data_IF_725752906441
#
_entry.id   IF_725752906441
#
_cell.length_a   1.000
_cell.length_b   1.000
_cell.length_c   1.000
_cell.angle_alpha   90.00
_cell.angle_beta   90.00
_cell.angle_gamma   90.00
#
_symmetry.space_group_name_H-M   'P 1'
#
loop_
_entity.id
_entity.type
_entity.pdbx_description
1 polymer ?
#
# COMPACT_ATOMS: atom_id res chain seq x y z
N UNK A 1 -3.76 3.26 -4.56
CA UNK A 1 -4.80 2.55 -5.56
C UNK A 1 -6.36 2.97 -5.66
N UNK A 2 -6.41 2.99 -4.24
CA UNK A 2 -7.83 3.64 -3.88
C UNK A 2 -8.52 5.03 -4.59
N UNK A 3 -7.23 5.95 -4.99
CA UNK A 3 -7.65 7.35 -5.36
C UNK A 3 -7.94 7.02 -6.70
N UNK A 4 -7.48 6.47 -7.41
CA UNK A 4 -7.46 5.90 -8.85
C UNK A 4 -8.59 5.43 -8.92
N UNK A 5 -9.26 4.91 -8.18
CA UNK A 5 -10.89 4.45 -8.67
C UNK A 5 -11.90 5.49 -8.58
N UNK A 6 -12.41 5.79 -10.17
CA UNK A 6 -13.17 6.60 -10.49
C UNK A 6 -14.62 6.47 -10.14
N UNK A 7 -14.88 4.80 -10.33
CA UNK A 7 -16.18 4.31 -10.73
C UNK A 7 -15.85 2.59 -10.95
N UNK A 8 -17.11 1.88 -10.26
CA UNK A 8 -17.21 0.69 -10.31
C UNK A 8 -18.55 0.16 -10.70
N UNK A 9 -18.61 -0.89 -11.45
CA UNK A 9 -20.13 -2.04 -11.78
C UNK A 9 -19.68 -3.20 -10.71
N UNK A 10 -20.97 -3.62 -10.19
CA UNK A 10 -20.66 -4.64 -9.63
C UNK A 10 -21.91 -5.78 -9.45
N UNK A 11 -21.56 -7.05 -9.45
CA UNK A 11 -23.13 -7.93 -9.10
C UNK A 11 -22.83 -8.21 -7.26
N UNK A 12 -23.99 -7.79 -7.00
CA UNK A 12 -24.40 -8.34 -5.38
C UNK A 12 -24.61 -9.67 -4.89
N UNK A 13 -24.95 -9.92 -3.89
CA UNK A 13 -25.10 -11.46 -3.87
C UNK A 13 -26.62 -12.11 -3.78
N UNK A 14 -27.44 -10.78 -4.43
CA UNK A 14 -28.49 -10.91 -4.99
C UNK A 14 -28.51 -10.81 -6.27
N UNK A 15 -27.56 -10.87 -7.31
CA UNK A 15 -27.99 -10.66 -8.66
C UNK A 15 -28.23 -9.47 -9.11
N UNK A 16 -27.82 -8.43 -8.05
CA UNK A 16 -28.41 -7.12 -8.52
C UNK A 16 -27.18 -6.62 -9.15
N UNK A 17 -27.10 -5.90 -10.37
CA UNK A 17 -25.59 -5.13 -11.17
C UNK A 17 -26.30 -3.49 -10.76
N UNK A 18 -25.16 -3.35 -9.94
CA UNK A 18 -24.78 -1.76 -9.60
C UNK A 18 -23.86 -1.02 -9.97
N UNK A 19 -24.13 0.41 -10.05
CA UNK A 19 -23.13 1.23 -10.68
C UNK A 19 -23.11 1.74 -9.31
N UNK A 20 -21.73 2.77 -9.28
CA UNK A 20 -21.29 3.67 -8.31
C UNK A 20 -19.80 4.29 -8.97
N UNK A 21 -19.78 5.49 -8.77
CA UNK A 21 -19.17 6.63 -9.51
C UNK A 21 -19.40 6.86 -11.02
N UNK A 22 -18.62 7.57 -11.40
CA UNK A 22 -18.20 7.73 -13.07
C UNK A 22 -17.11 8.01 -13.56
N UNK A 23 -17.13 8.59 -14.72
CA UNK A 23 -15.71 8.88 -15.47
C UNK A 23 -15.52 10.22 -15.13
N UNK A 24 -16.65 10.76 -14.72
CA UNK A 24 -16.27 12.46 -14.25
C UNK A 24 -16.09 12.39 -12.48
N UNK A 25 -14.66 13.48 -12.50
CA UNK A 25 -14.38 13.76 -11.36
C UNK A 25 -15.04 14.10 -10.10
N UNK A 26 -15.98 15.00 -10.91
CA UNK A 26 -17.53 15.93 -9.87
C UNK A 26 -18.83 14.39 -9.49
N UNK A 27 -18.18 14.03 -8.75
CA UNK A 27 -19.46 13.30 -8.01
C UNK A 27 -19.65 13.55 -7.04
N UNK A 28 -21.28 14.81 -6.55
CA UNK A 28 -21.36 15.61 -5.29
C UNK A 28 -22.46 14.72 -4.55
N UNK A 29 -22.65 13.57 -4.94
CA UNK A 29 -23.50 13.06 -4.55
C UNK A 29 -23.86 11.15 -3.71
N UNK A 30 -24.23 11.28 -2.72
CA UNK A 30 -23.97 9.80 -2.16
C UNK A 30 -22.53 9.33 -1.68
N UNK A 31 -22.61 7.75 -1.14
CA UNK A 31 -20.98 7.19 -0.56
C UNK A 31 -20.65 7.01 -1.44
N UNK A 32 -19.02 6.75 -1.31
CA UNK A 32 -17.94 6.38 -2.05
C UNK A 32 -18.11 4.57 -2.36
N UNK A 33 -18.66 4.52 -2.76
CA UNK A 33 -18.78 3.09 -3.27
C UNK A 33 -17.90 2.39 -4.19
N UNK A 34 -17.77 3.18 -4.70
CA UNK A 34 -16.27 2.84 -5.71
C UNK A 34 -14.81 2.30 -4.94
N UNK A 35 -14.58 3.40 -3.99
CA UNK A 35 -13.46 3.64 -3.41
C UNK A 35 -13.69 2.24 -2.22
N UNK A 36 -14.47 2.44 -1.90
CA UNK A 36 -14.84 0.97 -0.84
C UNK A 36 -14.64 -0.56 -1.20
N UNK A 37 -14.90 -0.66 -2.74
CA UNK A 37 -14.39 -1.81 -3.35
C UNK A 37 -12.98 -1.99 -3.07
N UNK A 38 -11.98 -1.12 -3.83
CA UNK A 38 -10.41 -1.26 -3.15
C UNK A 38 -10.58 -1.60 -1.81
N UNK A 39 -10.05 -3.18 -2.24
CA UNK A 39 -9.42 -3.54 -1.14
C UNK A 39 -10.82 -4.63 0.16
N UNK A 40 -11.77 -4.35 -1.04
CA UNK A 40 -12.95 -5.47 -0.42
C UNK A 40 -12.25 -7.15 -0.20
N UNK A 41 -11.35 -7.33 -1.42
CA UNK A 41 -11.02 -8.42 -1.51
C UNK A 41 -12.23 -9.42 -1.64
N UNK A 42 -13.47 -8.81 -3.11
CA UNK A 42 -14.13 -9.53 -3.19
C UNK A 42 -15.51 -10.20 -2.59
N UNK A 43 -15.16 -9.20 -1.14
CA UNK A 43 -16.59 -10.06 0.13
C UNK A 43 -17.53 -8.88 -0.43
N UNK A 44 -17.38 -8.26 -1.04
CA UNK A 44 -18.50 -6.94 -0.98
C UNK A 44 -19.54 -7.14 -2.57
N UNK A 45 -18.96 -8.05 -3.54
CA UNK A 45 -19.73 -7.94 -5.04
C UNK A 45 -18.48 -8.10 -5.57
N UNK A 46 -19.20 -9.04 -6.58
CA UNK A 46 -18.23 -9.28 -8.03
C UNK A 46 -17.65 -8.12 -8.35
N UNK A 47 -17.04 -7.40 -9.22
CA UNK A 47 -16.82 -6.57 -9.87
C UNK A 47 -16.68 -6.96 -11.37
N UNK A 48 -17.43 -6.37 -11.63
CA UNK A 48 -17.68 -6.32 -13.99
C UNK A 48 -17.03 -5.24 -14.23
N UNK A 49 -17.01 -4.24 -14.05
CA UNK A 49 -15.91 -2.79 -14.93
C UNK A 49 -15.61 -2.04 -13.37
N UNK A 50 -14.58 -0.95 -14.02
CA UNK A 50 -13.96 -0.46 -13.11
C UNK A 50 -13.34 0.90 -13.87
N UNK A 51 -13.46 1.89 -13.25
CA UNK A 51 -13.26 3.47 -14.20
C UNK A 51 -11.95 3.61 -13.34
N UNK A 52 -10.75 4.08 -14.11
CA UNK A 52 -9.75 4.36 -13.60
C UNK A 52 -9.46 5.94 -13.94
N UNK A 53 -8.59 6.54 -12.81
CA UNK A 53 -7.89 7.94 -12.95
C UNK A 53 -6.51 7.51 -13.64
N UNK A 54 -6.34 7.86 -15.04
CA UNK A 54 -4.56 7.59 -15.53
C UNK A 54 -3.85 9.13 -15.21
N UNK A 55 -2.95 8.68 -15.47
CA UNK A 55 -1.83 10.01 -15.56
C UNK A 55 -0.91 9.93 -16.31
N UNK A 56 -0.42 11.31 -17.12
CA UNK A 56 0.06 11.22 -18.11
C UNK A 56 1.62 10.82 -17.83
N UNK A 57 1.95 10.23 -19.06
CA UNK A 57 3.65 9.14 -19.03
C UNK A 57 4.56 10.35 -18.88
N UNK A 58 5.51 10.44 -17.76
CA UNK A 58 6.67 11.31 -17.56
C UNK A 58 7.67 11.33 -18.52
N UNK A 59 8.05 12.87 -18.90
CA UNK A 59 9.02 13.05 -20.43
C UNK A 59 10.42 12.01 -19.78
N UNK A 60 10.40 12.16 -18.39
CA UNK A 60 11.73 11.80 -18.15
C UNK A 60 11.52 10.84 -16.50
N UNK A 61 12.51 9.09 -16.98
CA UNK A 61 12.45 8.65 -15.31
C UNK A 61 13.75 8.38 -15.04
N UNK A 62 14.56 8.17 -14.30
CA UNK A 62 15.84 7.85 -13.60
C UNK A 62 15.51 7.43 -12.13
N UNK A 63 15.67 6.78 -12.22
CA UNK A 63 16.53 5.64 -10.68
C UNK A 63 18.08 5.94 -10.06
N UNK A 64 17.90 6.20 -9.06
CA UNK A 64 19.41 6.86 -7.75
C UNK A 64 19.37 5.84 -7.20
N UNK A 65 20.64 5.22 -6.43
CA UNK A 65 21.15 4.88 -5.35
C UNK A 65 22.29 5.78 -4.45
N UNK A 66 21.24 6.41 -3.30
CA UNK A 66 22.17 6.66 -2.43
C UNK A 66 22.53 6.01 -0.82
N UNK A 67 24.03 6.16 -0.56
CA UNK A 67 24.36 5.14 0.24
C UNK A 67 24.20 5.66 2.04
N UNK A 68 23.22 5.39 2.36
CA UNK A 68 22.71 6.03 4.05
C UNK A 68 22.01 5.59 4.75
N UNK A 69 22.11 5.13 6.01
CA UNK A 69 21.22 4.36 7.21
C UNK A 69 20.18 4.74 7.35
N UNK A 70 18.98 3.91 7.51
CA UNK A 70 17.24 3.85 7.75
C UNK A 70 17.00 5.38 8.43
N UNK A 71 17.80 5.69 9.54
CA UNK A 71 17.81 7.03 10.43
C UNK A 71 17.45 8.21 9.29
N UNK A 72 19.03 8.35 9.01
CA UNK A 72 18.75 9.28 7.60
C UNK A 72 18.59 9.45 6.73
N UNK A 73 18.40 8.14 6.02
CA UNK A 73 16.86 8.03 4.81
C UNK A 73 15.42 8.10 5.48
N UNK A 74 15.14 8.36 6.37
CA UNK A 74 14.04 8.52 6.57
C UNK A 74 13.67 9.93 7.07
N UNK A 75 14.36 10.75 7.54
CA UNK A 75 14.75 12.15 7.81
C UNK A 75 14.69 12.66 6.25
N UNK A 76 15.78 12.36 5.41
CA UNK A 76 15.19 13.20 4.00
C UNK A 76 14.12 12.46 3.68
N UNK A 77 13.92 11.86 3.25
CA UNK A 77 12.43 11.54 2.64
C UNK A 77 11.13 12.86 3.41
N UNK A 78 11.17 12.60 4.79
CA UNK A 78 10.11 13.60 5.58
C UNK A 78 10.27 14.90 4.98
N UNK A 79 12.10 15.55 5.02
CA UNK A 79 11.74 16.77 4.17
C UNK A 79 11.80 16.92 2.91
N UNK A 80 12.06 16.01 2.14
CA UNK A 80 11.79 16.12 0.56
C UNK A 80 10.22 15.71 0.33
N UNK A 81 9.72 15.24 0.95
CA UNK A 81 8.11 15.24 0.81
C UNK A 81 6.95 16.69 1.28
N UNK A 82 8.54 17.39 1.65
CA UNK A 82 7.36 18.74 1.99
C UNK A 82 7.86 20.20 0.62
N UNK A 83 8.63 19.08 -0.17
CA UNK A 83 9.23 19.95 -1.21
C UNK A 83 9.04 19.58 -2.63
N UNK A 84 8.83 20.46 -3.66
CA UNK A 84 8.41 20.14 -4.85
C UNK A 84 9.32 18.93 -5.83
N UNK A 85 9.51 17.78 -4.76
CA UNK A 85 10.31 16.87 -5.65
C UNK A 85 9.99 15.85 -6.71
N UNK A 86 10.44 15.68 -7.42
CA UNK A 86 9.57 14.36 -8.43
C UNK A 86 10.06 13.34 -8.24
N UNK A 87 9.94 12.74 -7.03
CA UNK A 87 10.27 11.64 -6.46
C UNK A 87 9.06 10.73 -6.49
N UNK A 88 8.84 9.62 -7.30
CA UNK A 88 7.77 8.88 -7.56
C UNK A 88 7.55 7.88 -6.83
N UNK A 89 8.50 7.27 -6.39
CA UNK A 89 8.85 6.29 -5.58
C UNK A 89 10.52 6.24 -4.62
N UNK A 90 10.32 5.28 -3.36
CA UNK A 90 11.21 6.10 -3.00
C UNK A 90 11.28 4.33 -1.79
N UNK A 91 12.65 3.38 -1.57
CA UNK A 91 12.54 2.42 -1.32
C UNK A 91 14.35 2.35 -0.44
N UNK A 92 14.22 1.21 0.68
CA UNK A 92 15.51 1.83 1.71
C UNK A 92 16.09 -0.04 2.22
N UNK A 93 16.75 -0.61 2.24
CA UNK A 93 17.04 -1.87 2.40
C UNK A 93 18.01 -2.10 3.58
N UNK A 94 17.90 -0.77 4.38
CA UNK A 94 18.92 -0.48 5.68
C UNK A 94 20.39 -0.07 5.35
N UNK A 95 20.53 -0.09 3.69
CA UNK A 95 21.74 0.63 3.97
C UNK A 95 21.93 1.62 2.25
N UNK A 96 20.94 1.38 1.47
CA UNK A 96 20.73 1.83 0.53
C UNK A 96 19.28 2.50 0.18
N UNK A 97 19.21 3.82 0.12
CA UNK A 97 18.17 4.60 -0.62
C UNK A 97 17.83 4.63 -2.26
N UNK A 98 17.31 4.04 -2.14
CA UNK A 98 17.24 3.91 -4.10
C UNK A 98 15.30 4.76 -3.99
N UNK A 99 15.43 5.87 -5.24
CA UNK A 99 14.59 7.07 -5.35
C UNK A 99 14.37 6.78 -6.86
N UNK A 100 12.98 7.08 -7.53
CA UNK A 100 12.43 7.20 -8.86
C UNK A 100 12.58 8.67 -8.96
N UNK A 101 13.01 9.42 -9.90
CA UNK A 101 12.23 10.66 -10.25
C UNK A 101 11.67 10.72 -11.56
N UNK A 102 10.49 11.14 -11.40
CA UNK A 102 10.17 11.07 -12.74
C UNK A 102 9.17 12.77 -13.04
N UNK A 103 9.47 13.10 -14.20
CA UNK A 103 8.68 14.50 -14.71
C UNK A 103 8.87 14.70 -15.80
N UNK A 104 9.02 16.14 -16.03
CA UNK A 104 10.00 17.02 -16.69
C UNK A 104 11.47 16.57 -16.63
N UNK A 105 12.07 17.09 -17.94
CA UNK A 105 13.54 16.73 -18.33
C UNK A 105 14.16 17.99 -17.38
N UNK A 106 14.30 18.88 -17.55
CA UNK A 106 14.81 19.31 -16.81
C UNK A 106 14.67 19.78 -15.28
N UNK A 107 13.33 19.34 -14.40
CA UNK A 107 12.91 18.92 -12.91
C UNK A 107 13.86 17.73 -12.29
N UNK A 108 13.80 16.73 -13.64
CA UNK A 108 14.93 15.33 -13.16
C UNK A 108 15.62 15.78 -12.73
N UNK A 109 16.68 16.33 -13.76
CA UNK A 109 18.05 16.29 -14.03
C UNK A 109 18.84 17.25 -12.72
N UNK A 110 17.66 18.57 -12.40
CA UNK A 110 17.94 19.35 -11.37
C UNK A 110 17.83 18.63 -10.04
N UNK A 111 16.93 17.40 -9.74
CA UNK A 111 16.59 16.66 -8.60
C UNK A 111 17.72 16.19 -8.74
N UNK A 112 18.56 15.43 -9.79
CA UNK A 112 19.53 14.49 -9.43
C UNK A 112 20.59 15.52 -9.02
N UNK A 113 21.32 16.19 -9.62
CA UNK A 113 22.21 16.97 -9.19
C UNK A 113 21.93 17.25 -8.33
N UNK A 114 20.68 17.98 -7.30
CA UNK A 114 20.71 18.25 -5.59
C UNK A 114 20.89 17.16 -5.24
N UNK A 115 20.29 15.57 -5.33
CA UNK A 115 20.03 14.90 -4.36
C UNK A 115 21.55 13.75 -4.52
N UNK A 116 22.24 14.16 -5.38
CA UNK A 116 23.29 12.70 -5.73
C UNK A 116 22.83 11.68 -6.61
N UNK A 117 24.21 10.63 -6.00
CA UNK A 117 23.64 9.18 -5.96
C UNK A 117 24.10 8.80 -7.48
N UNK A 118 24.31 7.23 -7.51
CA UNK A 118 24.71 6.70 -8.39
C UNK A 118 23.44 6.52 -9.25
N UNK A 119 22.87 6.53 -10.87
CA UNK A 119 22.09 5.71 -11.64
C UNK A 119 21.93 4.37 -11.53
N UNK A 120 21.00 3.46 -11.33
CA UNK A 120 20.28 2.13 -11.20
C UNK A 120 19.57 1.73 -12.11
N UNK A 121 19.64 0.60 -12.30
CA UNK A 121 18.77 0.52 -12.75
C UNK A 121 17.07 0.21 -12.53
N UNK A 122 16.52 0.52 -13.52
CA UNK A 122 14.60 0.67 -13.02
C UNK A 122 13.95 -0.53 -13.15
N UNK A 123 15.11 -1.94 -13.71
CA UNK A 123 14.32 -3.12 -13.06
C UNK A 123 14.28 -3.46 -11.50
N UNK A 124 14.52 -2.57 -10.79
CA UNK A 124 14.67 -2.74 -9.54
C UNK A 124 13.18 -2.45 -9.02
N UNK A 125 12.20 -1.65 -9.52
CA UNK A 125 11.19 -1.53 -9.27
C UNK A 125 10.13 -2.39 -9.60
N UNK A 126 10.64 -2.84 -10.84
CA UNK A 126 9.60 -4.03 -11.06
C UNK A 126 9.86 -5.60 -10.18
N UNK A 127 11.47 -5.85 -9.79
CA UNK A 127 11.28 -6.87 -8.98
C UNK A 127 11.00 -6.43 -7.69
N UNK A 128 10.81 -5.17 -7.08
CA UNK A 128 10.40 -4.53 -5.40
C UNK A 128 8.63 -4.73 -5.53
N UNK A 129 8.08 -4.33 -6.87
CA UNK A 129 6.59 -4.50 -6.99
C UNK A 129 5.90 -5.90 -7.20
N UNK A 130 6.93 -6.92 -7.42
CA UNK A 130 6.87 -8.44 -7.50
C UNK A 130 6.96 -9.21 -6.73
N UNK A 131 7.33 -8.54 -5.75
CA UNK A 131 7.90 -9.51 -4.41
C UNK A 131 9.65 -10.17 -4.96
N UNK A 132 10.26 -9.87 -6.10
CA UNK A 132 11.49 -10.90 -6.43
C UNK A 132 13.05 -11.06 -5.93
N UNK A 133 12.69 -9.20 -4.78
CA UNK A 133 13.99 -8.64 -4.66
C UNK A 133 14.74 -9.80 -3.90
N UNK A 134 15.72 -9.83 -3.21
CA UNK A 134 16.56 -11.10 -2.14
C UNK A 134 16.35 -10.93 -1.29
N UNK A 135 15.37 -9.67 -0.35
CA UNK A 135 14.68 -9.46 0.66
C UNK A 135 13.46 -10.75 0.71
N UNK A 136 12.77 -11.22 -0.03
CA UNK A 136 11.33 -12.06 -0.46
C UNK A 136 11.30 -13.32 -0.64
N UNK A 137 12.85 -13.66 -0.54
CA UNK A 137 13.35 -14.64 -1.12
C UNK A 137 13.41 -15.73 -0.12
N UNK A 138 13.38 -15.10 1.64
CA UNK A 138 13.30 -15.39 3.01
C UNK A 138 12.27 -16.34 3.40
N UNK A 139 11.91 -17.50 3.98
CA UNK A 139 11.24 -18.30 4.30
C UNK A 139 10.50 -17.80 5.25
N UNK A 140 10.77 -16.71 5.92
CA UNK A 140 9.87 -15.95 7.05
C UNK A 140 8.51 -15.76 6.75
N UNK A 141 7.69 -15.56 7.58
CA UNK A 141 6.26 -14.90 7.31
C UNK A 141 6.42 -13.26 6.52
N UNK A 142 6.09 -12.87 5.86
CA UNK A 142 6.69 -11.23 5.54
C UNK A 142 4.86 -10.52 5.63
N UNK A 143 5.50 -10.41 6.45
CA UNK A 143 4.47 -8.65 6.78
C UNK A 143 4.18 -7.45 5.85
N UNK A 144 3.44 -6.60 6.39
CA UNK A 144 3.29 -5.25 5.61
C UNK A 144 2.87 -5.02 6.69
N UNK A 145 3.56 -4.07 7.48
CA UNK A 145 3.30 -2.54 8.23
C UNK A 145 3.25 -1.37 7.87
N UNK A 146 2.18 -0.84 7.64
CA UNK A 146 1.68 0.43 7.69
C UNK A 146 1.61 1.41 8.39
N UNK A 147 2.43 2.29 8.16
CA UNK A 147 2.86 3.48 9.80
C UNK A 147 2.41 5.17 8.58
N UNK A 148 2.49 5.98 9.45
CA UNK A 148 2.50 7.49 8.89
C UNK A 148 3.74 7.43 8.32
N UNK A 149 4.12 8.18 7.05
CA UNK A 149 5.02 8.15 6.29
C UNK A 149 6.53 9.20 6.62
N UNK A 150 6.40 9.94 8.06
CA UNK A 150 6.89 10.41 8.92
C UNK A 150 7.00 9.79 10.10
N UNK A 151 7.07 8.10 10.25
CA UNK A 151 7.39 7.30 11.32
C UNK A 151 8.72 7.25 11.04
N UNK A 152 9.60 7.54 12.16
CA UNK A 152 11.30 7.07 12.22
C UNK A 152 11.33 5.71 12.13
N UNK A 153 12.25 5.31 12.67
CA UNK A 153 12.94 3.99 12.76
C UNK A 153 12.53 2.99 13.56
N UNK A 154 11.70 2.07 13.15
CA UNK A 154 11.06 1.29 14.11
C UNK A 154 11.97 -0.05 14.49
N UNK A 155 12.00 -0.62 15.93
CA UNK A 155 12.95 -1.61 15.91
C UNK A 155 12.31 -2.78 15.58
N UNK A 156 11.40 -3.14 14.48
CA UNK A 156 10.47 -3.94 14.43
C UNK A 156 11.46 -5.42 14.28
N UNK A 157 10.94 -6.91 15.27
CA UNK A 157 11.28 -8.21 15.46
C UNK A 157 11.87 -8.29 14.16
N UNK A 158 12.92 -8.54 12.86
CA UNK A 158 13.32 -9.08 11.91
C UNK A 158 13.71 -8.55 10.85
N UNK A 159 13.89 -8.46 9.62
CA UNK A 159 14.51 -7.63 8.98
C UNK A 159 13.64 -6.90 7.94
N UNK A 160 13.86 -5.45 7.85
CA UNK A 160 12.91 -4.66 7.33
C UNK A 160 13.56 -4.50 5.66
N UNK A 161 12.54 -3.91 4.80
CA UNK A 161 12.76 -3.11 3.61
C UNK A 161 11.13 -1.82 3.92
N UNK A 162 12.19 -1.07 3.87
CA UNK A 162 11.54 0.17 3.83
C UNK A 162 10.99 0.76 2.28
N UNK A 163 9.77 0.79 2.56
CA UNK A 163 9.28 1.37 1.31
C UNK A 163 7.85 2.54 1.18
N UNK A 164 7.42 2.85 0.07
CA UNK A 164 6.43 3.81 0.22
C UNK A 164 6.65 4.99 0.84
N UNK A 165 8.12 5.54 0.76
CA UNK A 165 8.43 6.94 0.83
C UNK A 165 8.47 6.69 2.64
N UNK A 166 8.82 5.51 3.37
CA UNK A 166 8.95 5.40 4.95
C UNK A 166 7.17 5.32 5.50
N UNK A 167 6.11 4.98 4.33
CA UNK A 167 5.04 4.37 4.93
C UNK A 167 4.74 3.37 5.21
N UNK A 168 5.74 2.45 4.55
CA UNK A 168 5.41 1.08 4.71
C UNK A 168 6.83 0.20 4.86
N UNK A 169 6.53 -1.16 6.00
CA UNK A 169 7.75 -1.89 6.18
C UNK A 169 7.47 -2.84 5.50
N UNK A 170 8.02 -3.52 4.78
CA UNK A 170 8.37 -5.23 4.40
C UNK A 170 8.94 -5.67 5.64
N UNK A 171 8.57 -7.01 6.65
CA UNK A 171 8.97 -7.06 7.33
C UNK A 171 9.05 -8.50 7.62
N UNK A 172 10.19 -9.43 7.46
CA UNK A 172 10.46 -10.92 7.44
C UNK A 172 10.62 -11.28 9.19
N UNK A 173 9.32 -12.26 9.68
CA UNK A 173 9.23 -11.75 11.03
C UNK A 173 8.72 -13.45 11.34
N UNK A 174 9.57 -14.42 12.61
CA UNK A 174 8.83 -15.26 13.34
C UNK A 174 8.46 -14.72 14.46
N UNK A 175 8.06 -13.23 15.00
CA UNK A 175 7.60 -12.84 16.27
C UNK A 175 5.69 -12.90 15.99
N UNK A 176 5.40 -13.53 17.52
CA UNK A 176 4.03 -13.37 17.33
C UNK A 176 3.44 -11.96 16.90
N UNK A 177 1.82 -12.05 16.44
CA UNK A 177 1.23 -11.58 15.32
C UNK A 177 0.66 -10.52 15.77
N UNK A 178 0.43 -10.50 17.77
CA UNK A 178 0.12 -9.75 19.09
C UNK A 178 1.46 -8.40 18.79
N UNK A 179 2.69 -9.02 18.66
CA UNK A 179 3.58 -8.23 19.28
C UNK A 179 3.84 -7.09 17.79
N UNK A 180 3.67 -7.25 16.22
CA UNK A 180 4.42 -6.90 15.40
C UNK A 180 2.92 -6.31 15.58
N UNK A 181 1.55 -5.82 15.84
CA UNK A 181 0.69 -5.14 15.22
C UNK A 181 0.35 -4.35 16.91
N UNK A 182 0.76 -4.65 17.55
CA UNK A 182 1.32 -3.95 18.93
C UNK A 182 2.12 -2.53 18.72
N UNK A 183 3.02 -2.65 17.95
CA UNK A 183 4.22 -1.98 17.27
C UNK A 183 4.03 -1.10 16.25
N UNK A 184 2.99 -1.83 15.71
CA UNK A 184 2.70 -0.96 14.40
C UNK A 184 1.51 0.55 14.99
N UNK A 185 0.60 -0.51 16.05
CA UNK A 185 -0.52 0.25 16.47
C UNK A 185 0.28 1.28 17.74
N UNK A 186 1.40 0.93 18.18
CA UNK A 186 1.64 2.32 18.93
C UNK A 186 2.22 3.68 18.04
N UNK A 187 2.48 3.39 16.82
CA UNK A 187 2.63 4.66 15.79
C UNK A 187 1.79 5.08 15.03
N UNK A 188 0.41 4.66 14.93
CA UNK A 188 -0.78 4.93 14.42
C UNK A 188 -0.90 4.03 13.19
N UNK A 189 -0.60 2.73 13.39
CA UNK A 189 -0.31 1.88 11.83
C UNK A 189 -1.25 0.80 12.02
N UNK A 190 -0.60 0.13 11.11
CA UNK A 190 -1.38 -1.43 11.07
C UNK A 190 -0.75 -2.67 10.20
N UNK A 191 -0.63 -3.56 10.99
CA UNK A 191 0.29 -4.73 10.18
C UNK A 191 -0.53 -6.15 9.53
N UNK A 192 -0.39 -6.15 8.49
CA UNK A 192 -1.35 -7.38 7.75
C UNK A 192 -0.22 -8.36 7.25
N UNK A 193 -0.35 -9.70 7.61
CA UNK A 193 0.81 -10.90 7.28
C UNK A 193 0.35 -11.39 5.76
N UNK A 194 1.20 -11.06 5.09
CA UNK A 194 1.22 -11.31 3.61
C UNK A 194 1.94 -12.99 3.18
N UNK A 195 1.37 -13.42 2.04
CA UNK A 195 1.69 -14.42 1.55
C UNK A 195 1.16 -15.85 2.17
N UNK A 196 1.41 -16.70 2.36
CA UNK A 196 0.80 -18.53 2.20
C UNK A 196 1.28 -18.53 4.09
N UNK A 197 1.46 -17.84 4.67
CA UNK A 197 2.37 -18.19 6.14
C UNK A 197 0.48 -18.17 6.64
N UNK A 198 0.53 -19.52 7.40
CA UNK A 198 -0.40 -19.73 7.93
C UNK A 198 -1.04 -19.31 9.35
N UNK A 199 -0.94 -17.67 9.62
CA UNK A 199 -1.67 -17.23 10.80
C UNK A 199 -3.09 -17.22 10.32
N UNK A 200 -4.25 -17.62 11.46
CA UNK A 200 -5.65 -17.54 11.61
C UNK A 200 -5.91 -16.47 11.29
N UNK A 201 -5.83 -15.19 11.67
CA UNK A 201 -5.96 -13.97 11.09
C UNK A 201 -5.46 -13.30 10.71
N UNK A 202 -4.91 -13.02 9.28
CA UNK A 202 -3.84 -12.27 8.93
C UNK A 202 -4.12 -10.69 8.39
N UNK A 203 -4.78 -10.87 8.50
CA UNK A 203 -5.59 -8.97 8.83
C UNK A 203 -5.48 -8.65 9.97
N UNK A 204 -5.08 -7.13 10.64
CA UNK A 204 -5.39 -6.35 11.97
C UNK A 204 -6.58 -6.48 12.02
N UNK A 205 -6.88 -7.07 13.09
CA UNK A 205 -8.34 -6.81 13.92
C UNK A 205 -9.02 -5.34 14.02
N UNK A 206 -10.45 -5.68 13.22
CA UNK A 206 -10.73 -3.96 13.78
C UNK A 206 -11.41 -3.87 14.67
N UNK A 207 -11.42 -2.16 15.51
CA UNK A 207 -12.41 -2.01 16.26
C UNK A 207 -13.87 -2.80 16.36
N UNK A 208 -14.32 -2.82 17.21
CA UNK A 208 -15.94 -3.09 17.13
C UNK A 208 -16.82 -2.25 16.91
N UNK A 209 -16.80 -0.65 16.61
CA UNK A 209 -17.27 0.04 15.85
C UNK A 209 -17.51 -0.13 14.44
N UNK A 210 -16.04 -0.07 14.07
CA UNK A 210 -16.23 -0.57 12.58
C UNK A 210 -16.55 -1.97 12.28
N UNK A 211 -15.98 -3.29 13.00
CA UNK A 211 -16.71 -4.26 12.62
C UNK A 211 -18.13 -4.55 12.29
N UNK A 212 -18.74 -3.63 13.18
CA UNK A 212 -20.28 -3.73 12.96
C UNK A 212 -20.62 -2.99 11.71
N UNK A 213 -19.56 -1.73 11.58
CA UNK A 213 -20.26 -1.33 10.04
C UNK A 213 -19.30 -2.18 8.64
N UNK A 214 -18.59 -3.08 9.03
CA UNK A 214 -18.64 -3.62 8.32
C UNK A 214 -19.43 -5.14 7.78
N UNK A 215 -20.56 -5.45 8.56
CA UNK A 215 -21.13 -6.43 8.60
C UNK A 215 -22.00 -6.11 8.28
N UNK A 216 -22.72 -4.73 8.62
CA UNK A 216 -24.03 -4.37 7.76
C UNK A 216 -23.43 -3.63 6.52
N UNK A 217 -22.52 -3.81 5.99
CA UNK A 217 -22.23 -3.44 4.37
C UNK A 217 -22.39 -4.97 4.02
N UNK A 218 -22.15 -5.72 4.28
CA UNK A 218 -21.98 -7.43 4.41
C UNK A 218 -23.09 -7.91 4.21
N UNK A 219 -23.85 -7.62 4.78
CA UNK A 219 -25.39 -7.93 5.30
C UNK A 219 -26.10 -7.01 4.28
N UNK A 220 -25.80 -6.13 3.57
CA UNK A 220 -26.82 -5.20 2.54
C UNK A 220 -26.19 -5.46 0.76
N UNK A 221 -24.79 -6.02 1.04
CA UNK A 221 -24.67 -6.06 -0.53
C UNK A 221 -24.58 -7.71 -0.89
N UNK A 222 -24.23 -8.95 0.24
CA UNK A 222 -24.21 -9.88 0.24
C UNK A 222 -24.75 -10.50 1.62
N UNK A 223 -25.67 -10.77 1.57
CA UNK A 223 -26.64 -11.35 2.68
C UNK A 223 -26.67 -12.67 2.51
N UNK A 224 -26.68 -13.77 1.75
CA UNK A 224 -26.34 -15.09 1.49
C UNK A 224 -24.74 -15.44 2.05
N UNK A 225 -24.33 -14.54 2.25
CA UNK A 225 -22.50 -15.07 2.64
C UNK A 225 -21.59 -15.56 1.41
N UNK A 226 -22.62 -15.40 -0.23
CA UNK A 226 -21.78 -15.98 -1.11
C UNK A 226 -20.09 -16.21 -1.46
N UNK A 227 -19.35 -14.83 -1.30
CA UNK A 227 -18.28 -13.99 -1.69
C UNK A 227 -17.66 -14.10 -0.89
N UNK A 228 -16.11 -14.76 -1.45
CA UNK A 228 -15.25 -15.10 -0.12
C UNK A 228 -15.60 -15.45 1.30
N UNK A 229 -16.57 -16.46 1.83
CA UNK A 229 -16.65 -16.64 3.06
C UNK A 229 -15.10 -16.59 3.88
N UNK A 230 -14.99 -16.27 5.25
CA UNK A 230 -13.84 -15.71 6.08
C UNK A 230 -12.58 -15.27 5.09
N UNK A 231 -12.79 -14.61 4.27
CA UNK A 231 -12.01 -13.82 3.83
C UNK A 231 -12.20 -12.34 4.47
N UNK A 232 -10.91 -11.56 4.80
CA UNK A 232 -10.58 -10.36 5.82
C UNK A 232 -10.84 -10.56 7.47
N UNK A 233 -12.11 -11.05 7.68
CA UNK A 233 -12.21 -11.28 8.93
C UNK A 233 -13.66 -12.76 9.15
N UNK A 234 -13.11 -13.44 10.03
CA UNK A 234 -13.77 -14.62 9.79
C UNK A 234 -15.28 -14.28 10.79
N UNK A 235 -15.19 -13.28 11.52
CA UNK A 235 -16.60 -12.86 12.03
C UNK A 235 -17.51 -12.21 10.99
N UNK A 236 -17.30 -12.21 9.60
CA UNK A 236 -18.22 -11.08 8.99
C UNK A 236 -18.68 -12.17 7.94
#
# INVERSE_FOLDING_TARGET
>A
MRDFVLGTRLITGLGKHLRFGGEVIKNVAGYDVSRLMAGSFGCLGVLTEVSLKVLPKPRLCISIALQTDSASALSCLAEWGRQPMPISAASHDGQVLRLRLEGGEGSVKAAHERLGGEVIDTAYWQQLNEQRLPFFQDSRPLWRVCVPAHTGVLDLPGEQLIDWGGAQRWLKSHADSVVIRTMAAAVGGHATCYGPARVDSPFQPLPEPLLRYHRALKNRLDPQGIFNPGRLYAEL
#
